data_IF_681012985019
#
_entry.id   IF_681012985019
#
_cell.length_a   1.000
_cell.length_b   1.000
_cell.length_c   1.000
_cell.angle_alpha   90.00
_cell.angle_beta   90.00
_cell.angle_gamma   90.00
#
_symmetry.space_group_name_H-M   'P 1'
#
loop_
_entity.id
_entity.type
_entity.pdbx_description
1 polymer ?
#
# COMPACT_ATOMS: atom_id res chain seq x y z
N UNK A 1 -9.87 5.75 -12.73
CA UNK A 1 -10.46 6.54 -14.40
C UNK A 1 -11.14 8.02 -14.08
N UNK A 2 -11.96 7.83 -12.95
CA UNK A 2 -12.31 9.78 -12.76
C UNK A 2 -11.10 10.62 -12.61
N UNK A 3 -10.09 9.93 -11.77
CA UNK A 3 -8.94 11.06 -11.41
C UNK A 3 -8.25 11.59 -12.69
N UNK A 4 -8.48 10.23 -13.81
CA UNK A 4 -7.46 10.69 -15.02
C UNK A 4 -8.52 11.32 -15.69
N UNK A 5 -9.59 10.97 -15.54
CA UNK A 5 -10.15 12.25 -17.10
C UNK A 5 -10.46 13.59 -16.49
N UNK A 6 -10.27 13.92 -14.69
CA UNK A 6 -10.15 15.51 -14.85
C UNK A 6 -9.28 16.10 -15.15
N UNK A 7 -7.80 15.68 -15.37
CA UNK A 7 -6.59 15.94 -15.78
C UNK A 7 -6.26 16.05 -17.52
N UNK A 8 -7.05 16.36 -18.25
CA UNK A 8 -7.71 16.56 -19.54
C UNK A 8 -6.28 15.68 -20.26
N UNK A 9 -6.95 14.40 -19.62
CA UNK A 9 -5.36 13.70 -20.82
C UNK A 9 -6.03 13.38 -22.25
N UNK A 10 -5.19 12.95 -23.11
CA UNK A 10 -5.05 12.47 -24.23
C UNK A 10 -4.64 11.09 -24.39
N UNK A 11 -4.44 10.75 -25.70
CA UNK A 11 -3.80 8.91 -25.74
C UNK A 11 -2.39 8.42 -25.28
N UNK A 12 -1.73 9.48 -25.49
CA UNK A 12 -0.22 9.92 -25.72
C UNK A 12 0.05 10.29 -24.36
N UNK A 13 -0.02 10.65 -23.18
CA UNK A 13 -0.12 11.13 -21.83
C UNK A 13 -0.56 10.72 -21.23
N UNK A 14 -1.87 9.36 -21.21
CA UNK A 14 -2.80 8.73 -20.45
C UNK A 14 -1.87 7.54 -19.03
N UNK A 15 -0.80 7.14 -19.86
CA UNK A 15 0.31 6.82 -18.79
C UNK A 15 0.95 7.46 -18.11
N UNK A 16 1.43 8.40 -17.69
CA UNK A 16 2.14 9.33 -17.53
C UNK A 16 1.15 10.34 -16.13
N UNK A 17 -0.17 10.24 -16.50
CA UNK A 17 -1.31 11.04 -15.97
C UNK A 17 -1.68 9.70 -14.94
N UNK A 18 -1.76 8.48 -15.18
CA UNK A 18 -2.17 7.41 -14.36
C UNK A 18 -0.75 7.37 -13.42
N UNK A 19 0.29 7.42 -13.66
CA UNK A 19 1.72 7.45 -12.45
C UNK A 19 1.64 8.79 -11.71
N UNK A 20 1.24 10.21 -11.97
CA UNK A 20 1.05 11.19 -11.30
C UNK A 20 -0.11 10.92 -9.93
N UNK A 21 -1.08 10.55 -10.56
CA UNK A 21 -2.30 10.02 -9.80
C UNK A 21 -1.76 9.30 -8.61
N UNK A 22 -1.24 8.10 -9.04
CA UNK A 22 -0.90 6.67 -8.22
C UNK A 22 0.36 7.66 -7.20
N UNK A 23 0.78 8.62 -7.48
CA UNK A 23 2.34 8.79 -6.68
C UNK A 23 1.69 9.46 -5.98
N UNK A 24 0.44 10.81 -5.84
CA UNK A 24 -0.36 11.44 -5.01
C UNK A 24 -1.55 11.06 -4.18
N UNK A 25 -1.32 9.67 -4.38
CA UNK A 25 -2.77 9.31 -3.56
C UNK A 25 -1.47 9.17 -1.78
N UNK A 26 -3.14 9.57 -1.20
CA UNK A 26 -2.84 9.39 0.66
C UNK A 26 -3.49 8.24 0.78
N UNK A 27 -3.23 8.27 2.30
CA UNK A 27 -3.80 7.65 3.43
C UNK A 27 -3.21 5.77 2.89
N UNK A 28 -4.32 4.77 2.99
CA UNK A 28 -4.48 3.85 2.82
C UNK A 28 -4.09 3.27 1.15
N UNK A 29 -4.69 4.11 0.21
CA UNK A 29 -3.84 4.07 -1.12
C UNK A 29 -2.80 4.54 -1.57
N UNK A 30 -2.18 5.29 -1.07
CA UNK A 30 -0.68 5.84 -1.00
C UNK A 30 0.46 4.23 -1.66
N UNK A 31 1.54 5.00 -2.42
CA UNK A 31 2.23 3.62 -2.69
C UNK A 31 3.43 3.97 -1.85
N UNK A 32 4.05 2.65 -1.15
CA UNK A 32 4.93 2.28 -0.14
C UNK A 32 6.28 3.03 -1.00
N UNK A 33 6.85 3.63 -0.60
CA UNK A 33 8.35 4.10 -1.73
C UNK A 33 9.59 2.86 -0.94
N UNK A 34 10.71 2.80 -1.83
CA UNK A 34 11.19 1.61 -2.35
C UNK A 34 11.89 0.93 -0.47
N UNK A 35 12.09 2.02 0.11
CA UNK A 35 12.68 1.81 1.45
C UNK A 35 11.87 0.97 2.35
N UNK A 36 10.81 1.72 2.13
CA UNK A 36 9.32 0.90 3.23
C UNK A 36 9.10 -0.64 2.83
N UNK A 37 9.45 -0.44 0.92
CA UNK A 37 8.77 -2.14 0.25
C UNK A 37 9.64 -2.76 0.73
N UNK A 38 10.88 -2.21 0.97
CA UNK A 38 12.18 -3.71 0.89
C UNK A 38 12.28 -3.92 2.34
N UNK A 39 11.94 -3.06 3.81
CA UNK A 39 11.18 -3.82 4.91
C UNK A 39 10.26 -4.44 4.71
N UNK A 40 9.22 -4.23 4.24
CA UNK A 40 8.21 -4.74 4.16
C UNK A 40 8.42 -6.24 3.40
N UNK A 41 9.29 -6.71 2.44
CA UNK A 41 9.52 -7.43 2.01
C UNK A 41 10.25 -8.60 2.82
N UNK A 42 11.11 -8.21 3.34
CA UNK A 42 12.27 -9.09 4.32
C UNK A 42 11.50 -8.68 6.11
N UNK A 43 10.84 -8.61 6.26
CA UNK A 43 10.01 -8.76 7.75
C UNK A 43 8.77 -9.01 7.62
N UNK A 44 8.23 -9.01 6.84
CA UNK A 44 6.28 -9.46 6.63
C UNK A 44 6.36 -10.86 6.74
N UNK A 45 5.18 -11.04 7.67
CA UNK A 45 4.69 -12.62 7.45
C UNK A 45 4.10 -12.82 6.28
N UNK A 46 4.61 -13.73 5.39
CA UNK A 46 4.04 -13.98 3.80
C UNK A 46 3.53 -15.04 3.81
N UNK A 47 3.23 -16.02 4.82
CA UNK A 47 2.52 -17.37 5.13
C UNK A 47 1.01 -16.98 5.40
N UNK A 48 0.67 -16.16 6.39
CA UNK A 48 -0.56 -15.71 6.94
C UNK A 48 -1.17 -14.42 5.93
N UNK A 49 -0.68 -13.70 5.23
CA UNK A 49 -1.50 -12.82 4.43
C UNK A 49 -2.46 -13.59 3.46
N UNK A 50 -3.35 -13.20 2.85
CA UNK A 50 -4.52 -13.33 2.17
C UNK A 50 -4.13 -14.30 0.95
N UNK A 51 -4.47 -15.55 0.98
CA UNK A 51 -4.27 -16.54 -0.34
C UNK A 51 -4.10 -16.23 -1.37
N UNK A 52 -4.87 -15.07 -2.06
CA UNK A 52 -5.12 -14.24 -3.52
C UNK A 52 -3.79 -13.49 -3.60
N UNK A 53 -3.25 -12.50 -2.56
CA UNK A 53 -2.15 -12.11 -2.36
C UNK A 53 -0.68 -13.13 -2.76
N UNK A 54 -0.90 -14.03 -1.23
CA UNK A 54 0.17 -14.64 -1.17
C UNK A 54 0.52 -15.40 -3.43
N UNK A 55 -0.65 -15.96 -3.82
CA UNK A 55 -0.11 -16.56 -4.81
C UNK A 55 -0.20 -15.45 -5.95
N UNK A 56 -0.56 -14.40 -6.14
CA UNK A 56 0.09 -13.14 -6.96
C UNK A 56 1.44 -13.28 -6.70
N UNK A 57 1.80 -12.63 -5.77
CA UNK A 57 3.40 -12.43 -4.89
C UNK A 57 4.05 -13.51 -5.34
N UNK A 58 3.90 -15.07 -5.62
CA UNK A 58 4.60 -16.00 -6.00
C UNK A 58 4.59 -16.51 -7.37
N UNK A 59 3.69 -16.09 -8.13
CA UNK A 59 3.37 -15.96 -9.39
C UNK A 59 4.20 -14.99 -10.28
N UNK A 60 4.21 -13.72 -9.34
CA UNK A 60 5.09 -13.18 -9.77
C UNK A 60 6.59 -13.06 -10.05
N UNK A 61 6.97 -13.54 -8.85
CA UNK A 61 8.49 -13.87 -9.09
C UNK A 61 9.04 -14.92 -9.75
N UNK A 62 7.79 -15.74 -9.39
CA UNK A 62 8.33 -17.17 -10.86
C UNK A 62 8.74 -17.05 -12.04
N UNK A 63 7.26 -15.92 -12.74
CA UNK A 63 7.46 -15.43 -13.58
C UNK A 63 8.58 -14.38 -14.44
N UNK A 64 9.29 -13.45 -13.04
CA UNK A 64 10.45 -12.68 -13.46
C UNK A 64 11.26 -12.63 -14.81
N UNK A 65 11.03 -11.71 -15.47
CA UNK A 65 11.76 -11.29 -16.64
C UNK A 65 11.68 -12.20 -17.35
N UNK A 66 10.58 -13.24 -17.47
CA UNK A 66 10.53 -14.53 -18.37
C UNK A 66 9.09 -13.98 -19.44
N UNK A 67 9.13 -14.49 -20.58
CA UNK A 67 8.38 -14.31 -21.75
C UNK A 67 7.41 -15.65 -21.91
N UNK A 68 7.99 -16.72 -21.54
CA UNK A 68 7.34 -17.48 -20.94
C UNK A 68 7.10 -18.19 -19.78
N UNK A 69 5.57 -17.88 -19.33
CA UNK A 69 5.36 -18.31 -18.14
C UNK A 69 4.35 -19.10 -17.34
N UNK A 70 5.17 -19.69 -16.27
CA UNK A 70 4.46 -20.73 -15.57
C UNK A 70 3.41 -20.09 -15.14
N UNK A 71 1.93 -21.12 -15.36
CA UNK A 71 0.81 -20.92 -13.99
C UNK A 71 0.82 -21.32 -13.22
N UNK A 72 1.00 -20.41 -11.96
CA UNK A 72 0.86 -21.28 -10.56
C UNK A 72 -0.17 -20.63 -9.66
N UNK A 73 -1.21 -19.44 -10.12
CA UNK A 73 -2.08 -18.84 -9.50
C UNK A 73 -3.21 -19.95 -9.37
N UNK A 74 -3.78 -20.44 -10.53
CA UNK A 74 -4.32 -21.69 -10.34
C UNK A 74 -4.64 -22.99 -10.16
N UNK A 75 -2.93 -23.34 -9.74
CA UNK A 75 -2.87 -24.72 -9.56
C UNK A 75 -2.28 -24.29 -7.58
N UNK A 76 -2.39 -23.03 -7.00
CA UNK A 76 -2.33 -22.67 -5.55
C UNK A 76 -3.65 -22.33 -4.88
N UNK A 77 -4.55 -21.90 -5.68
CA UNK A 77 -5.76 -21.27 -5.29
C UNK A 77 -6.99 -22.52 -5.58
N UNK A 78 -7.27 -22.87 -7.08
CA UNK A 78 -8.31 -23.87 -7.30
C UNK A 78 -7.66 -25.62 -7.61
N UNK A 79 -7.06 -25.31 -8.33
CA UNK A 79 -6.43 -27.09 -8.44
C UNK A 79 -5.59 -27.52 -7.42
N UNK A 80 -5.67 -27.03 -6.27
CA UNK A 80 -4.84 -27.62 -5.20
C UNK A 80 -3.62 -28.08 -5.79
N UNK A 81 -2.80 -28.09 -6.79
CA UNK A 81 -1.81 -29.06 -7.57
C UNK A 81 -0.19 -28.10 -6.52
N UNK A 82 -0.35 -26.69 -6.29
CA UNK A 82 0.44 -26.65 -5.57
C UNK A 82 0.50 -26.42 -4.21
N UNK A 83 1.34 -26.09 -3.15
CA UNK A 83 1.67 -25.38 -1.72
C UNK A 83 2.39 -24.65 -1.77
N UNK A 84 2.53 -23.98 -0.74
CA UNK A 84 3.66 -22.96 -0.31
C UNK A 84 4.24 -24.22 0.88
N UNK A 85 5.84 -24.04 0.77
CA UNK A 85 6.60 -25.17 1.75
C UNK A 85 7.33 -23.64 2.27
N UNK A 86 7.86 -24.14 3.28
CA UNK A 86 8.53 -23.63 4.20
C UNK A 86 9.68 -24.87 4.15
N UNK A 87 11.00 -23.98 3.63
CA UNK A 87 12.45 -24.59 2.91
C UNK A 87 13.10 -25.26 4.62
N UNK A 88 13.42 -24.80 5.52
CA UNK A 88 13.17 -24.34 7.28
C UNK A 88 12.00 -24.85 8.02
N UNK A 89 11.35 -26.12 8.18
CA UNK A 89 10.23 -26.26 8.48
C UNK A 89 9.25 -26.07 9.76
N UNK A 90 8.46 -25.65 9.84
CA UNK A 90 7.71 -25.22 10.96
C UNK A 90 7.99 -26.07 12.33
N UNK A 91 8.29 -26.91 12.26
CA UNK A 91 9.15 -28.05 13.54
C UNK A 91 10.07 -28.37 13.12
N UNK A 92 11.06 -27.40 14.00
CA UNK A 92 12.58 -28.19 13.73
C UNK A 92 12.53 -29.68 14.16
N UNK A 93 13.49 -30.63 13.34
CA UNK A 93 14.10 -31.67 14.23
C UNK A 93 15.05 -31.52 14.89
N UNK A 94 16.18 -32.42 15.45
CA UNK A 94 17.30 -31.95 16.65
C UNK A 94 18.03 -31.52 15.28
N UNK A 95 18.12 -32.59 14.04
CA UNK A 95 19.37 -31.99 13.19
C UNK A 95 19.09 -30.64 12.36
N UNK A 96 18.21 -30.37 12.56
CA UNK A 96 17.59 -28.47 12.07
C UNK A 96 18.37 -27.58 12.98
N UNK A 97 18.06 -27.90 14.27
CA UNK A 97 18.59 -27.76 15.46
C UNK A 97 20.06 -27.41 15.11
N UNK A 98 20.91 -28.35 15.32
CA UNK A 98 21.89 -28.40 14.93
C UNK A 98 22.84 -27.62 13.64
N UNK A 99 22.19 -27.71 12.40
CA UNK A 99 22.68 -26.83 11.57
C UNK A 99 22.58 -25.46 11.64
N UNK A 100 21.59 -24.74 12.20
CA UNK A 100 21.01 -23.67 12.70
C UNK A 100 21.48 -22.98 13.93
N UNK A 101 22.31 -23.94 14.60
CA UNK A 101 23.50 -23.73 15.63
C UNK A 101 23.18 -22.89 16.93
N UNK A 102 23.36 -22.53 17.43
CA UNK A 102 23.17 -22.27 18.83
C UNK A 102 22.02 -21.07 19.04
N UNK A 103 21.82 -20.44 18.15
CA UNK A 103 20.97 -19.52 17.71
C UNK A 103 19.31 -19.76 17.27
N UNK A 104 19.48 -21.69 16.71
CA UNK A 104 18.38 -21.98 16.18
C UNK A 104 16.73 -21.27 16.61
N UNK A 105 16.31 -20.86 17.79
CA UNK A 105 15.61 -20.41 18.20
C UNK A 105 14.71 -18.87 17.74
N UNK A 106 15.80 -18.24 17.47
CA UNK A 106 15.56 -16.90 16.87
C UNK A 106 15.59 -17.29 15.77
N UNK A 107 16.40 -17.61 14.87
CA UNK A 107 16.38 -18.08 13.38
C UNK A 107 15.16 -18.12 12.85
N UNK A 108 14.53 -19.19 13.62
CA UNK A 108 13.46 -20.32 13.34
C UNK A 108 12.17 -18.79 13.78
N UNK A 109 12.45 -18.04 14.82
CA UNK A 109 11.20 -17.71 15.13
C UNK A 109 11.35 -16.01 13.92
N UNK A 110 12.28 -15.76 13.62
CA UNK A 110 12.68 -14.53 12.87
C UNK A 110 12.00 -15.02 11.22
N UNK A 111 12.27 -16.14 10.34
CA UNK A 111 12.45 -16.43 9.42
C UNK A 111 11.79 -17.17 8.99
N UNK A 112 10.75 -18.00 9.90
CA UNK A 112 9.86 -18.99 9.50
C UNK A 112 8.80 -18.68 8.35
N UNK A 113 8.37 -17.81 8.13
CA UNK A 113 7.09 -17.02 7.80
C UNK A 113 7.85 -15.84 6.65
N UNK A 114 8.80 -15.90 6.67
CA UNK A 114 9.37 -14.53 5.60
C UNK A 114 9.80 -15.03 4.75
N UNK A 115 8.82 -14.24 3.53
CA UNK A 115 9.55 -14.69 1.44
C UNK A 115 10.94 -15.80 1.57
N UNK A 116 11.77 -15.36 2.24
CA UNK A 116 13.04 -15.82 2.01
C UNK A 116 13.22 -17.63 2.34
N UNK A 117 12.36 -17.68 2.94
CA UNK A 117 12.16 -19.23 3.58
C UNK A 117 10.89 -20.13 3.07
N UNK A 118 9.84 -19.65 2.48
CA UNK A 118 9.12 -19.74 1.95
C UNK A 118 9.31 -20.19 0.16
N UNK A 119 8.58 -21.39 -0.78
CA UNK A 119 8.84 -21.33 -2.08
C UNK A 119 7.55 -22.02 -2.36
N UNK A 120 7.19 -22.34 -3.57
CA UNK A 120 6.24 -23.03 -4.51
C UNK A 120 6.61 -24.47 -4.46
N UNK A 121 5.58 -25.51 -4.21
CA UNK A 121 5.82 -27.12 -4.89
C UNK A 121 4.95 -28.08 -4.95
N UNK A 122 4.85 -28.58 -5.75
CA UNK A 122 4.04 -29.92 -5.68
C UNK A 122 3.73 -30.91 -4.34
N UNK A 123 5.23 -31.19 -3.48
CA UNK A 123 5.34 -32.09 -2.82
C UNK A 123 5.41 -31.95 -1.82
N UNK A 124 4.73 -31.08 -1.21
CA UNK A 124 4.76 -30.74 0.28
C UNK A 124 4.76 -31.67 1.26
N UNK A 125 3.98 -32.74 1.07
CA UNK A 125 4.02 -33.65 2.16
C UNK A 125 4.86 -34.57 1.94
N UNK A 126 5.62 -34.58 1.23
CA UNK A 126 6.88 -35.31 0.20
C UNK A 126 8.10 -34.69 1.82
N UNK A 127 8.41 -33.47 1.57
CA UNK A 127 9.12 -32.81 2.34
C UNK A 127 9.12 -32.44 4.13
N UNK A 128 7.59 -32.50 4.46
CA UNK A 128 7.35 -32.79 6.09
C UNK A 128 8.84 -32.10 6.94
N UNK A 129 9.20 -32.32 7.55
CA UNK A 129 10.16 -31.59 8.49
C UNK A 129 11.51 -32.51 8.08
N UNK A 130 11.82 -33.37 7.11
CA UNK A 130 13.29 -33.45 6.58
C UNK A 130 14.33 -32.72 6.66
N UNK A 131 15.63 -32.76 6.77
CA UNK A 131 16.45 -32.21 6.77
C UNK A 131 16.60 -31.15 5.15
N UNK A 132 17.28 -30.13 5.21
CA UNK A 132 17.41 -29.51 4.19
C UNK A 132 18.41 -30.64 2.97
N UNK A 133 19.25 -30.87 3.61
CA UNK A 133 19.89 -31.98 1.92
C UNK A 133 19.15 -33.34 1.37
N UNK A 134 17.96 -33.79 2.23
CA UNK A 134 16.91 -34.96 1.82
C UNK A 134 15.79 -33.76 0.67
N UNK A 135 15.43 -32.71 1.23
CA UNK A 135 14.95 -31.80 0.88
C UNK A 135 14.73 -31.61 -0.25
N UNK A 136 16.37 -31.12 -0.68
CA UNK A 136 17.01 -30.75 -1.83
C UNK A 136 17.10 -31.79 -2.59
N UNK A 137 17.65 -32.54 -2.46
CA UNK A 137 18.66 -34.23 -3.38
C UNK A 137 17.65 -35.63 -3.72
N UNK A 138 16.48 -35.96 -2.69
CA UNK A 138 15.23 -36.85 -2.98
C UNK A 138 14.66 -36.59 -4.68
N UNK A 139 14.02 -37.66 -4.85
CA UNK A 139 13.69 -38.20 -6.42
C UNK A 139 13.05 -36.67 -6.70
N UNK A 140 12.10 -35.93 -6.03
CA UNK A 140 10.78 -34.98 -6.33
C UNK A 140 11.46 -33.93 -5.33
N UNK A 141 12.52 -33.80 -5.24
CA UNK A 141 13.51 -32.62 -4.03
C UNK A 141 13.55 -31.15 -5.18
N UNK A 142 13.99 -30.07 -4.46
CA UNK A 142 14.15 -29.30 -4.69
C UNK A 142 14.90 -29.29 -5.83
N UNK A 143 16.36 -29.56 -6.16
CA UNK A 143 17.10 -30.07 -7.31
C UNK A 143 15.84 -30.56 -8.63
N UNK A 144 14.79 -31.11 -8.47
CA UNK A 144 14.50 -31.33 -9.73
C UNK A 144 13.57 -30.39 -9.66
N UNK A 145 13.08 -29.39 -9.28
CA UNK A 145 11.89 -28.57 -9.66
C UNK A 145 12.16 -27.72 -10.62
N UNK A 146 10.88 -27.22 -11.76
CA UNK A 146 11.06 -26.65 -12.77
C UNK A 146 11.42 -25.22 -11.94
N UNK A 147 10.56 -25.10 -10.87
CA UNK A 147 10.46 -23.47 -10.64
C UNK A 147 11.69 -22.76 -10.69
N UNK A 148 11.54 -21.30 -10.83
CA UNK A 148 12.81 -20.33 -10.33
C UNK A 148 13.12 -20.04 -9.20
N UNK A 149 11.67 -19.96 -8.46
CA UNK A 149 11.64 -19.38 -7.34
C UNK A 149 12.41 -20.35 -6.54
N UNK A 150 13.24 -21.35 -6.90
CA UNK A 150 13.58 -23.01 -6.17
C UNK A 150 15.41 -22.81 -6.65
N UNK A 151 15.63 -21.38 -7.67
CA UNK A 151 17.25 -21.65 -8.41
C UNK A 151 18.19 -21.58 -7.17
N UNK A 152 17.99 -20.74 -6.14
CA UNK A 152 18.88 -20.21 -5.23
C UNK A 152 19.08 -21.44 -4.41
N UNK A 153 17.67 -22.33 -3.70
CA UNK A 153 17.50 -23.16 -3.03
C UNK A 153 18.37 -24.35 -3.87
N UNK A 154 18.43 -24.60 -5.04
CA UNK A 154 18.79 -25.34 -5.91
C UNK A 154 20.55 -25.81 -5.42
N UNK A 155 21.04 -24.69 -5.55
CA UNK A 155 22.18 -24.53 -5.41
C UNK A 155 22.92 -24.29 -3.84
N UNK A 156 22.29 -24.37 -2.92
CA UNK A 156 22.63 -24.02 -1.90
C UNK A 156 22.62 -25.58 -1.22
N UNK A 157 23.97 -25.87 -0.44
CA UNK A 157 24.79 -27.07 0.35
C UNK A 157 23.83 -27.26 2.02
N UNK A 158 23.29 -26.38 2.53
CA UNK A 158 23.44 -26.12 3.68
C UNK A 158 21.72 -25.16 3.98
N UNK A 159 21.18 -24.88 4.74
CA UNK A 159 19.82 -23.86 4.93
C UNK A 159 20.22 -23.52 6.65
N UNK A 160 20.71 -22.37 6.38
CA UNK A 160 20.78 -21.74 7.85
C UNK A 160 20.48 -19.98 7.70
N UNK A 161 20.69 -19.55 8.49
CA UNK A 161 20.48 -17.88 8.80
C UNK A 161 21.28 -17.15 7.58
N UNK A 162 22.78 -17.59 7.15
CA UNK A 162 23.69 -17.03 6.11
C UNK A 162 22.60 -17.12 4.70
N UNK A 163 22.34 -18.52 4.64
CA UNK A 163 21.75 -18.97 2.90
C UNK A 163 20.14 -17.87 3.29
N UNK A 164 18.97 -17.84 4.32
CA UNK A 164 18.20 -16.95 4.52
C UNK A 164 18.52 -15.92 4.27
N UNK A 165 19.45 -15.13 4.52
CA UNK A 165 19.51 -13.47 4.34
C UNK A 165 20.46 -13.28 2.86
N UNK A 166 20.96 -14.60 2.19
CA UNK A 166 21.54 -14.33 0.76
C UNK A 166 20.08 -13.79 -0.19
N UNK A 167 19.36 -15.08 0.31
CA UNK A 167 18.10 -15.58 -0.54
C UNK A 167 17.30 -14.43 0.21
N UNK A 168 17.34 -13.71 0.78
CA UNK A 168 16.15 -12.35 1.51
C UNK A 168 16.99 -11.00 0.41
N UNK A 169 17.99 -11.54 0.17
CA UNK A 169 18.50 -10.22 -0.82
C UNK A 169 18.21 -10.36 -2.45
N UNK A 170 18.32 -11.71 -2.59
CA UNK A 170 17.93 -11.81 -4.47
C UNK A 170 16.57 -11.87 -4.18
N UNK A 171 15.47 -11.91 -3.43
CA UNK A 171 14.22 -11.95 -3.49
C UNK A 171 13.85 -10.32 -3.57
N UNK A 172 14.62 -9.62 -2.72
CA UNK A 172 14.12 -8.12 -2.95
C UNK A 172 14.66 -7.28 -3.61
N UNK A 173 15.91 -7.72 -4.30
CA UNK A 173 16.06 -7.37 -5.76
C UNK A 173 15.34 -7.83 -7.21
N UNK A 174 14.65 -9.48 -6.97
CA UNK A 174 13.89 -9.15 -8.46
C UNK A 174 12.18 -8.58 -7.90
N UNK A 175 11.96 -8.43 -6.77
CA UNK A 175 10.92 -7.75 -6.28
C UNK A 175 10.46 -6.27 -6.37
N UNK A 176 12.14 -5.61 -6.06
CA UNK A 176 12.06 -4.39 -6.54
C UNK A 176 12.33 -4.33 -8.54
N UNK A 177 12.71 -4.87 -9.07
CA UNK A 177 12.64 -4.52 -10.15
C UNK A 177 11.37 -5.21 -11.04
N UNK A 178 10.69 -6.24 -10.10
CA UNK A 178 9.07 -6.54 -10.61
C UNK A 178 8.10 -5.50 -10.27
N UNK A 179 8.18 -4.24 -9.26
CA UNK A 179 7.50 -3.72 -9.12
C UNK A 179 8.01 -2.33 -8.21
N UNK A 180 8.20 -1.77 -9.38
CA UNK A 180 9.48 -0.54 -9.22
C UNK A 180 8.43 0.34 -9.01
N UNK A 181 9.22 1.51 -8.28
CA UNK A 181 8.31 2.79 -7.87
C UNK A 181 8.32 3.68 -9.25
N UNK A 182 6.96 3.78 -9.40
CA UNK A 182 6.79 4.68 -10.50
C UNK A 182 7.28 6.61 -10.49
N UNK A 183 8.14 6.72 -11.64
CA UNK A 183 8.37 8.17 -11.71
C UNK A 183 7.46 8.37 -13.23
N UNK A 184 7.20 10.22 -12.68
CA UNK A 184 6.48 10.99 -13.93
C UNK A 184 7.15 12.05 -14.35
N UNK A 185 7.18 12.73 -15.45
CA UNK A 185 7.57 14.47 -15.46
C UNK A 185 6.17 14.75 -16.00
N UNK A 186 5.50 14.42 -15.62
CA UNK A 186 3.39 14.86 -15.83
C UNK A 186 3.75 15.97 -14.73
N UNK A 187 3.22 16.86 -15.57
CA UNK A 187 2.82 18.10 -13.99
C UNK A 187 1.58 18.71 -15.11
N UNK A 188 0.77 18.48 -13.56
CA UNK A 188 -0.55 19.39 -14.28
C UNK A 188 -0.76 20.67 -14.45
N UNK A 189 -1.41 20.71 -15.77
CA UNK A 189 -1.42 22.47 -16.08
C UNK A 189 -2.74 22.80 -15.26
N UNK A 190 -2.32 23.47 -14.40
CA UNK A 190 -2.72 24.39 -13.18
C UNK A 190 -3.43 25.53 -14.71
N UNK A 191 -4.24 25.51 -15.13
CA UNK A 191 -5.35 26.93 -15.71
C UNK A 191 -5.26 27.61 -14.78
N UNK A 192 -4.90 28.60 -14.59
CA UNK A 192 -4.75 29.92 -13.47
C UNK A 192 -6.01 30.08 -14.48
N UNK A 193 -6.92 30.29 -14.29
CA UNK A 193 -8.86 30.54 -14.72
C UNK A 193 -9.15 31.71 -14.17
N UNK A 194 -8.16 32.46 -13.36
CA UNK A 194 -8.36 33.68 -12.35
C UNK A 194 -9.50 32.95 -10.94
N UNK A 195 -9.39 34.26 -10.37
CA UNK A 195 -10.96 33.34 -9.25
C UNK A 195 -12.01 33.70 -9.77
N UNK A 196 -13.06 32.83 -9.63
CA UNK A 196 -14.06 32.26 -9.77
C UNK A 196 -15.09 32.18 -8.46
N UNK A 197 -16.05 33.38 -8.68
CA UNK A 197 -17.42 33.26 -7.16
C UNK A 197 -17.48 31.67 -7.34
N UNK A 198 -17.63 31.34 -5.95
CA UNK A 198 -17.93 30.10 -5.27
C UNK A 198 -19.66 29.72 -5.22
N UNK A 199 -20.01 29.52 -6.44
CA UNK A 199 -21.73 29.63 -6.28
C UNK A 199 -22.17 28.27 -6.36
N UNK A 200 -23.29 28.23 -5.74
CA UNK A 200 -24.16 26.69 -5.56
C UNK A 200 -24.57 26.14 -6.48
N UNK A 201 -24.72 26.67 -7.84
CA UNK A 201 -25.12 26.22 -8.78
C UNK A 201 -24.25 25.69 -10.29
N UNK A 202 -22.80 25.85 -10.01
CA UNK A 202 -21.85 25.05 -10.14
C UNK A 202 -21.11 24.61 -9.95
N UNK A 203 -21.10 22.75 -10.40
CA UNK A 203 -20.48 21.10 -9.89
C UNK A 203 -19.14 21.59 -9.81
N UNK A 204 -18.30 21.71 -8.93
CA UNK A 204 -16.92 21.01 -8.33
C UNK A 204 -16.72 19.57 -8.14
N UNK A 205 -17.43 19.00 -8.48
CA UNK A 205 -16.89 17.49 -8.50
C UNK A 205 -15.97 17.20 -9.49
N UNK A 206 -14.84 16.81 -8.64
CA UNK A 206 -13.77 16.39 -9.25
C UNK A 206 -12.70 17.85 -9.42
N UNK A 207 -13.22 18.90 -9.30
CA UNK A 207 -11.90 20.13 -9.21
C UNK A 207 -11.04 20.10 -8.11
N UNK A 208 -9.98 20.82 -8.00
CA UNK A 208 -8.95 20.91 -6.89
C UNK A 208 -9.01 22.21 -6.83
N UNK A 209 -9.57 22.96 -5.84
CA UNK A 209 -8.91 24.09 -5.10
C UNK A 209 -7.20 24.36 -5.09
N UNK A 210 -6.83 25.06 -5.84
CA UNK A 210 -5.47 25.75 -6.02
C UNK A 210 -5.46 27.19 -4.73
N UNK A 211 -6.05 28.11 -4.64
CA UNK A 211 -6.00 29.15 -3.85
C UNK A 211 -7.69 29.76 -3.38
N UNK A 212 -8.56 30.48 -2.39
CA UNK A 212 -9.21 31.02 -2.77
C UNK A 212 -9.36 32.83 -1.78
N UNK A 213 -10.16 33.14 -2.09
CA UNK A 213 -10.40 34.75 -1.79
C UNK A 213 -11.15 34.77 -0.73
N UNK A 214 -11.72 35.56 0.48
CA UNK A 214 -12.85 35.23 1.25
C UNK A 214 -12.81 36.97 2.25
N UNK A 215 -14.06 37.22 2.16
CA UNK A 215 -13.71 38.79 3.11
C UNK A 215 -12.97 39.50 2.30
N UNK A 216 -11.95 39.59 1.40
CA UNK A 216 -10.70 40.60 1.20
C UNK A 216 -9.57 40.17 1.52
N UNK A 217 -9.66 38.69 1.75
CA UNK A 217 -8.27 38.84 2.54
C UNK A 217 -7.11 38.28 1.34
N UNK A 218 -7.39 38.81 0.16
CA UNK A 218 -6.78 38.39 -0.77
C UNK A 218 -6.39 36.91 -1.13
N UNK A 219 -5.86 36.53 -1.62
CA UNK A 219 -5.26 35.22 -2.36
C UNK A 219 -4.74 34.04 -1.54
N UNK A 220 -5.47 33.35 -0.95
CA UNK A 220 -4.59 32.44 0.17
C UNK A 220 -4.70 30.72 -0.43
N UNK A 221 -3.53 30.21 -0.77
CA UNK A 221 -3.08 29.18 -0.89
C UNK A 221 -3.22 27.95 0.01
N UNK A 222 -4.28 26.71 -1.02
CA UNK A 222 -4.83 25.96 -0.17
C UNK A 222 -4.05 24.54 -1.43
N UNK A 223 -4.52 23.01 -0.60
CA UNK A 223 -4.16 22.29 -1.36
C UNK A 223 -5.54 21.14 -1.52
N UNK A 224 -6.51 21.40 -0.44
CA UNK A 224 -7.85 20.28 -0.41
C UNK A 224 -9.00 21.57 -0.48
N UNK A 225 -9.85 21.15 -0.94
CA UNK A 225 -11.28 21.33 0.03
C UNK A 225 -11.18 21.67 1.31
N UNK A 226 -11.28 20.66 2.49
CA UNK A 226 -10.87 20.26 3.55
C UNK A 226 -9.88 21.75 4.04
N UNK A 227 -8.70 21.72 3.30
CA UNK A 227 -8.13 23.04 3.94
C UNK A 227 -8.53 24.53 3.54
N UNK A 228 -9.27 24.34 2.40
CA UNK A 228 -9.89 25.36 2.21
C UNK A 228 -10.87 25.67 3.48
N UNK A 229 -12.07 24.90 2.97
CA UNK A 229 -13.01 25.16 4.00
C UNK A 229 -12.41 25.35 5.92
N UNK A 230 -11.37 24.88 6.71
CA UNK A 230 -11.39 25.18 7.74
C UNK A 230 -10.77 26.08 7.78
N UNK A 231 -9.90 26.52 6.89
CA UNK A 231 -9.54 28.05 6.65
C UNK A 231 -10.48 29.00 6.72
N UNK A 232 -11.70 29.02 6.08
CA UNK A 232 -13.23 29.78 5.82
C UNK A 232 -13.92 30.15 7.51
N UNK A 233 -13.94 29.12 8.21
CA UNK A 233 -14.55 28.69 9.44
C UNK A 233 -13.60 29.86 10.36
N UNK A 234 -12.52 29.56 10.47
CA UNK A 234 -11.43 29.96 11.07
C UNK A 234 -11.74 31.57 10.91
N UNK A 235 -11.40 31.65 9.97
CA UNK A 235 -11.67 33.71 9.52
C UNK A 235 -13.10 33.79 10.19
N UNK A 236 -13.92 33.27 10.10
CA UNK A 236 -15.48 33.45 10.17
C UNK A 236 -15.20 33.76 11.52
N UNK A 237 -14.75 33.06 12.33
CA UNK A 237 -14.52 32.97 13.99
C UNK A 237 -13.84 34.23 14.35
N UNK A 238 -12.86 34.23 13.95
CA UNK A 238 -12.07 35.71 14.09
C UNK A 238 -12.74 36.69 13.79
N UNK A 239 -13.94 36.64 13.35
CA UNK A 239 -14.81 38.11 12.86
C UNK A 239 -15.98 38.27 13.46
N UNK A 240 -16.49 37.16 14.06
CA UNK A 240 -17.43 36.75 14.75
C UNK A 240 -17.74 35.60 15.46
N UNK A 241 -17.06 35.03 16.68
CA UNK A 241 -17.05 33.75 17.13
C UNK A 241 -18.42 33.84 17.63
N UNK A 242 -19.47 34.88 18.51
CA UNK A 242 -20.39 35.12 18.69
C UNK A 242 -21.78 34.37 17.64
N UNK A 243 -21.51 34.56 16.81
CA UNK A 243 -22.48 34.80 15.05
C UNK A 243 -21.71 32.38 14.93
N UNK A 244 -21.11 32.48 14.18
CA UNK A 244 -20.06 31.28 14.33
C UNK A 244 -20.77 29.67 15.98
N UNK A 245 -20.95 29.87 17.11
CA UNK A 245 -21.43 29.42 17.81
C UNK A 245 -22.90 29.42 17.86
N UNK A 246 -23.70 30.73 17.19
CA UNK A 246 -24.91 29.80 17.20
C UNK A 246 -25.23 29.46 15.88
N UNK A 247 -24.43 29.74 14.72
CA UNK A 247 -24.47 28.77 13.80
C UNK A 247 -24.28 27.24 13.47
N UNK A 248 -22.89 26.96 14.57
CA UNK A 248 -23.16 25.40 14.66
C UNK A 248 -23.98 24.56 16.33
N UNK A 249 -24.73 25.49 16.71
CA UNK A 249 -26.03 25.60 17.69
C UNK A 249 -26.94 25.22 16.82
N UNK A 250 -26.95 25.94 15.99
CA UNK A 250 -28.69 26.06 14.83
C UNK A 250 -28.96 24.68 14.11
N UNK A 251 -29.97 23.80 14.41
CA UNK A 251 -30.16 22.47 13.59
C UNK A 251 -30.45 23.16 12.01
N UNK A 252 -31.50 24.87 11.71
CA UNK A 252 -31.53 24.78 10.45
C UNK A 252 -30.55 25.33 9.57
N UNK A 253 -28.90 25.37 9.86
CA UNK A 253 -27.41 25.81 9.24
C UNK A 253 -27.37 25.12 8.38
N UNK A 254 -27.97 23.60 8.50
CA UNK A 254 -27.65 22.32 7.90
C UNK A 254 -26.35 22.05 7.99
N UNK A 255 -25.05 22.72 8.67
CA UNK A 255 -24.01 22.88 8.86
C UNK A 255 -24.01 22.50 10.45
N UNK A 256 -24.77 22.37 11.70
CA UNK A 256 -24.84 21.71 13.05
C UNK A 256 -23.99 20.67 13.04
N UNK A 257 -24.84 19.98 12.36
CA UNK A 257 -24.26 18.26 12.38
C UNK A 257 -22.65 18.16 11.94
N UNK A 258 -21.72 19.04 12.14
CA UNK A 258 -20.37 18.91 11.12
C UNK A 258 -19.99 19.48 12.48
N UNK A 259 -20.79 20.04 13.72
CA UNK A 259 -19.86 20.95 14.75
C UNK A 259 -19.98 20.09 15.88
N UNK A 260 -19.03 19.67 17.23
CA UNK A 260 -19.29 19.14 18.18
C UNK A 260 -18.24 19.43 19.00
N UNK A 261 -18.92 19.83 20.19
CA UNK A 261 -17.87 20.64 21.55
C UNK A 261 -16.73 19.58 22.15
N UNK A 262 -16.53 18.57 21.72
CA UNK A 262 -15.42 17.45 22.48
C UNK A 262 -14.51 17.27 21.12
N UNK A 263 -13.99 17.26 20.92
CA UNK A 263 -12.45 16.26 19.65
C UNK A 263 -12.61 15.10 19.91
N UNK A 264 -12.73 14.00 18.66
CA UNK A 264 -13.01 12.93 18.23
C UNK A 264 -12.02 13.08 17.24
N UNK A 265 -11.60 11.98 16.99
CA UNK A 265 -11.45 11.70 15.26
C UNK A 265 -11.51 11.91 14.10
N UNK A 266 -11.24 12.52 13.26
CA UNK A 266 -11.66 13.01 12.16
C UNK A 266 -12.14 14.53 12.42
N UNK A 267 -12.28 15.44 13.64
CA UNK A 267 -12.70 16.30 13.85
C UNK A 267 -11.46 17.25 13.95
N UNK A 268 -11.27 18.70 13.33
CA UNK A 268 -9.93 19.87 13.27
C UNK A 268 -10.94 20.52 14.66
N UNK A 269 -10.14 21.21 15.18
CA UNK A 269 -9.87 22.00 16.42
C UNK A 269 -10.39 23.25 15.66
N UNK A 270 -11.38 24.29 15.60
CA UNK A 270 -11.61 25.71 15.16
C UNK A 270 -11.61 26.50 16.56
N UNK A 271 -11.79 26.33 17.73
CA UNK A 271 -11.98 27.20 18.80
C UNK A 271 -11.89 26.20 19.98
N UNK A 272 -12.12 26.41 21.29
CA UNK A 272 -12.14 26.19 22.30
C UNK A 272 -13.65 25.83 22.64
N UNK A 273 -13.61 24.40 22.27
CA UNK A 273 -15.37 23.48 22.75
C UNK A 273 -15.67 23.56 21.08
N UNK A 274 -14.94 24.02 20.17
CA UNK A 274 -15.60 24.05 18.71
C UNK A 274 -14.66 23.05 17.87
N UNK A 275 -15.13 22.04 17.12
CA UNK A 275 -14.68 21.53 16.03
C UNK A 275 -15.42 21.16 15.28
N UNK A 276 -14.84 20.79 14.24
CA UNK A 276 -15.69 20.79 12.95
C UNK A 276 -15.18 19.73 12.27
N UNK A 277 -16.28 18.50 11.90
CA UNK A 277 -15.65 17.22 10.69
C UNK A 277 -15.46 17.63 9.46
N UNK A 278 -14.35 17.59 9.02
CA UNK A 278 -13.58 17.75 7.55
C UNK A 278 -13.51 17.15 6.90
N UNK A 279 -13.99 15.81 7.34
CA UNK A 279 -13.52 14.27 5.89
C UNK A 279 -15.16 14.53 5.47
N UNK A 280 -15.71 15.15 5.07
CA UNK A 280 -17.23 15.05 4.22
C UNK A 280 -16.49 15.05 3.29
N UNK A 281 -18.09 14.60 1.85
CA UNK A 281 -17.63 14.38 0.36
C UNK A 281 -17.40 15.81 -0.19
N UNK A 282 -16.95 16.00 -1.39
CA UNK A 282 -18.01 17.15 -2.27
C UNK A 282 -18.32 17.51 -1.85
N UNK A 283 -19.55 16.99 -2.31
CA UNK A 283 -21.11 16.92 -2.59
C UNK A 283 -21.71 17.73 -0.83
N UNK A 284 -21.32 17.42 -0.12
CA UNK A 284 -21.76 17.89 0.76
C UNK A 284 -21.12 18.99 1.51
N UNK A 285 -20.17 19.39 0.83
CA UNK A 285 -18.93 20.53 1.32
C UNK A 285 -19.60 21.64 0.09
N UNK A 286 -20.25 21.34 -1.10
CA UNK A 286 -21.08 22.08 -1.90
C UNK A 286 -22.58 23.01 -1.30
N UNK A 287 -22.82 21.76 -0.97
CA UNK A 287 -24.09 21.81 -0.06
C UNK A 287 -24.51 22.42 0.48
N UNK A 288 -23.41 22.67 1.85
CA UNK A 288 -23.64 22.95 3.17
C UNK A 288 -22.87 24.79 3.35
#
# INVERSE_FOLDING_TARGET
NRDVLKLKTNQDNYAEVMKYILLNKTGSARLPKDDEFREAINSKDFYHINNKWRAYIFNRLENRESKETTEIIDGLLNAKKYSIEHIMPQTLSKEWQKDLGKNYKEVHEIWLNRLANLTVTGYNSNYSNRTFSVKRDMRDGFKASPFRLNEYVKKADQWTEHELKERAKDMEKNALNLWKYPSTAFEPIIIDAGTVPFDSDQDYTGMTVAAFEFLGSGRIPVKYWKEMIIKIIKMLFDKDPSGLYQLAASEESGLAASFIEEGRDGYVEIAERLYFYGETSTWAKENS
#
